data_IF_944483612176
#
_entry.id   IF_944483612176
#
_cell.length_a   1.000
_cell.length_b   1.000
_cell.length_c   1.000
_cell.angle_alpha   90.00
_cell.angle_beta   90.00
_cell.angle_gamma   90.00
#
_symmetry.space_group_name_H-M   'P 1'
#
loop_
_entity.id
_entity.type
_entity.pdbx_description
1 polymer ?
#
# COMPACT_ATOMS: atom_id res chain seq x y z
N UNK A 1 36.73 -8.96 48.92
CA UNK A 1 35.36 -9.86 47.54
C UNK A 1 33.89 -9.19 47.82
N UNK A 2 33.30 -8.50 48.67
CA UNK A 2 32.57 -7.33 47.82
C UNK A 2 32.93 -5.94 47.59
N UNK A 3 34.08 -5.78 47.12
CA UNK A 3 34.33 -5.14 45.90
C UNK A 3 34.41 -5.32 44.45
N UNK A 4 34.74 -6.34 44.53
CA UNK A 4 34.36 -7.19 42.78
C UNK A 4 33.37 -7.16 42.58
N UNK A 5 32.32 -7.89 43.33
CA UNK A 5 30.86 -8.11 43.14
C UNK A 5 29.99 -7.02 42.30
N UNK A 6 30.76 -6.13 43.14
CA UNK A 6 30.33 -4.43 42.90
C UNK A 6 30.54 -3.80 41.38
N UNK A 7 31.86 -3.98 41.11
CA UNK A 7 32.58 -3.58 39.48
C UNK A 7 32.22 -4.39 38.83
N UNK A 8 31.78 -5.53 39.09
CA UNK A 8 30.86 -6.70 37.88
C UNK A 8 29.74 -5.92 37.73
N UNK A 9 29.09 -5.76 38.85
CA UNK A 9 27.30 -5.37 38.44
C UNK A 9 27.32 -3.93 37.58
N UNK A 10 28.45 -3.17 38.25
CA UNK A 10 28.51 -1.62 37.42
C UNK A 10 29.06 -2.11 35.93
N UNK A 11 29.71 -2.86 35.93
CA UNK A 11 30.25 -3.21 34.46
C UNK A 11 29.03 -3.90 33.52
N UNK A 12 27.80 -4.45 34.06
CA UNK A 12 26.78 -5.01 33.46
C UNK A 12 26.13 -3.97 33.68
N UNK A 13 25.31 -3.00 34.30
CA UNK A 13 24.82 -2.39 34.04
C UNK A 13 24.74 -1.27 32.74
N UNK A 14 26.34 -0.56 32.85
CA UNK A 14 26.51 0.03 31.70
C UNK A 14 26.75 -0.68 30.76
N UNK A 15 27.35 -1.94 30.54
CA UNK A 15 27.13 -2.51 29.07
C UNK A 15 25.46 -2.74 28.37
N UNK A 16 24.28 -3.19 29.36
CA UNK A 16 23.14 -3.07 29.14
C UNK A 16 22.57 -1.43 28.67
N UNK A 17 23.06 -0.22 28.99
CA UNK A 17 22.50 0.69 29.12
C UNK A 17 23.02 1.20 27.82
N UNK A 18 24.39 1.01 27.18
CA UNK A 18 24.73 0.96 26.20
C UNK A 18 23.42 0.37 24.85
N UNK A 19 23.38 -0.78 24.99
CA UNK A 19 22.74 -1.66 24.16
C UNK A 19 21.29 -1.15 24.41
N UNK A 20 20.66 -0.86 24.98
CA UNK A 20 19.36 0.11 25.28
C UNK A 20 19.41 1.38 24.42
N UNK A 21 20.60 1.86 24.39
CA UNK A 21 20.73 3.12 23.80
C UNK A 21 21.04 3.16 21.69
N UNK A 22 21.40 1.88 21.37
CA UNK A 22 21.43 1.62 20.27
C UNK A 22 20.33 1.12 19.84
N UNK A 23 19.43 0.41 20.72
CA UNK A 23 17.96 -0.29 20.20
C UNK A 23 17.00 0.81 19.72
N UNK A 24 17.14 1.49 20.92
CA UNK A 24 16.29 3.04 21.05
C UNK A 24 17.06 3.77 19.51
N UNK A 25 18.21 4.18 19.11
CA UNK A 25 18.57 5.32 17.78
C UNK A 25 18.10 4.37 16.92
N UNK A 26 17.81 2.78 16.72
CA UNK A 26 17.76 2.16 15.90
C UNK A 26 16.33 2.19 15.52
N UNK A 27 15.67 2.01 16.56
CA UNK A 27 13.98 2.35 16.74
C UNK A 27 13.56 4.15 16.27
N UNK A 28 14.19 4.45 16.53
CA UNK A 28 13.96 6.32 15.99
C UNK A 28 14.10 6.46 14.40
N UNK A 29 15.81 6.52 14.04
CA UNK A 29 15.25 6.25 12.46
C UNK A 29 14.29 5.29 11.86
N UNK A 30 13.53 4.15 12.07
CA UNK A 30 12.89 3.84 11.47
C UNK A 30 11.36 4.64 11.89
N UNK A 31 10.79 5.93 12.98
CA UNK A 31 9.90 6.60 12.49
C UNK A 31 10.35 7.95 11.81
N UNK A 32 11.70 8.21 11.59
CA UNK A 32 12.12 9.42 10.47
C UNK A 32 11.55 9.24 9.19
N UNK A 33 11.46 8.15 8.67
CA UNK A 33 10.94 7.69 7.38
C UNK A 33 9.25 7.63 7.07
N UNK A 34 8.86 7.21 8.23
CA UNK A 34 7.27 7.76 8.22
C UNK A 34 6.78 8.88 7.75
N UNK A 35 7.53 10.29 8.07
CA UNK A 35 6.90 11.29 7.53
C UNK A 35 7.25 11.90 6.34
N UNK A 36 6.07 11.37 5.28
CA UNK A 36 5.86 11.76 3.74
C UNK A 36 4.18 12.85 3.84
N UNK A 37 5.17 14.33 3.35
CA UNK A 37 3.96 15.29 3.84
C UNK A 37 2.97 15.02 2.52
N UNK A 38 2.16 15.01 3.23
CA UNK A 38 0.72 14.70 1.99
C UNK A 38 0.40 15.88 1.52
N UNK A 39 0.87 16.51 0.27
CA UNK A 39 0.77 17.29 -0.30
C UNK A 39 -1.04 17.03 -1.14
N UNK A 40 -2.17 17.40 -0.78
CA UNK A 40 -3.49 16.77 -1.60
C UNK A 40 -3.28 17.87 -2.78
N UNK A 41 -3.00 17.41 -4.12
CA UNK A 41 -3.37 17.22 -5.45
C UNK A 41 -4.84 17.47 -6.33
N UNK A 42 -5.18 18.03 -6.45
CA UNK A 42 -6.66 17.86 -7.13
C UNK A 42 -6.45 17.16 -8.63
N UNK A 43 -6.26 16.08 -8.88
CA UNK A 43 -6.36 14.88 -10.32
C UNK A 43 -7.68 15.49 -10.97
N UNK A 44 -7.67 16.64 -12.21
CA UNK A 44 -8.59 16.28 -12.91
C UNK A 44 -9.36 14.96 -13.44
N UNK A 45 -10.72 14.84 -13.60
CA UNK A 45 -11.28 13.78 -14.24
C UNK A 45 -11.34 13.03 -15.24
N UNK A 46 -11.21 11.90 -15.83
CA UNK A 46 -10.60 11.41 -17.20
C UNK A 46 -9.18 11.34 -17.57
N UNK A 47 -8.38 10.92 -16.30
CA UNK A 47 -7.21 10.96 -16.92
C UNK A 47 -6.61 9.77 -16.57
N UNK A 48 -6.09 9.41 -17.58
CA UNK A 48 -5.15 7.54 -17.81
C UNK A 48 -4.79 7.31 -16.76
N UNK A 49 -4.35 6.33 -16.34
CA UNK A 49 -3.00 5.94 -15.25
C UNK A 49 -2.67 4.64 -15.62
N UNK A 50 -1.30 5.25 -15.56
CA UNK A 50 0.27 3.93 -15.65
C UNK A 50 0.66 3.62 -14.68
N UNK A 51 0.52 2.81 -14.91
CA UNK A 51 1.60 1.83 -13.88
C UNK A 51 2.60 1.37 -14.60
N UNK A 52 3.85 1.97 -13.87
CA UNK A 52 5.50 1.73 -14.65
C UNK A 52 6.06 0.97 -13.46
N UNK A 53 6.68 0.01 -13.17
CA UNK A 53 7.74 -0.38 -11.82
C UNK A 53 6.89 -0.22 -10.61
N UNK A 54 5.80 -1.05 -10.64
CA UNK A 54 4.76 -0.74 -9.25
C UNK A 54 4.63 0.59 -8.67
N UNK A 55 4.58 1.80 -9.41
CA UNK A 55 4.74 3.36 -9.35
C UNK A 55 3.43 2.96 -10.46
N UNK A 56 2.87 4.65 -9.87
CA UNK A 56 1.78 5.15 -10.42
C UNK A 56 1.49 6.40 -11.12
N UNK A 57 1.33 6.98 -12.72
CA UNK A 57 1.54 8.20 -13.28
C UNK A 57 0.13 8.39 -14.02
N UNK A 58 0.20 9.84 -13.65
CA UNK A 58 -0.43 10.36 -14.66
C UNK A 58 0.02 11.89 -15.37
N UNK A 59 -0.06 11.91 -16.51
CA UNK A 59 0.44 12.83 -16.93
C UNK A 59 2.00 12.84 -16.83
N UNK A 60 2.72 11.18 -17.17
CA UNK A 60 3.88 11.41 -16.75
C UNK A 60 4.26 12.04 -15.48
N UNK A 61 3.57 12.24 -14.45
CA UNK A 61 4.45 12.64 -12.79
C UNK A 61 3.53 11.68 -12.07
N UNK A 62 4.59 11.18 -11.10
CA UNK A 62 4.35 10.01 -10.26
C UNK A 62 3.38 10.68 -9.42
N UNK A 63 2.09 10.03 -9.35
CA UNK A 63 1.04 10.02 -8.19
C UNK A 63 0.93 8.92 -6.50
N UNK A 64 1.08 9.68 -5.43
CA UNK A 64 1.21 8.80 -4.54
C UNK A 64 0.23 7.44 -4.63
N UNK A 65 0.02 6.72 -3.97
CA UNK A 65 -0.78 5.51 -3.79
C UNK A 65 -1.96 5.38 -3.08
N UNK A 66 -2.21 6.80 -2.11
CA UNK A 66 -3.38 7.15 -1.44
C UNK A 66 -4.02 8.23 -2.10
N UNK A 67 -3.64 9.10 -3.02
CA UNK A 67 -4.12 9.58 -4.11
C UNK A 67 -4.77 9.00 -5.04
N UNK A 68 -4.19 8.37 -6.01
CA UNK A 68 -5.00 7.11 -7.04
C UNK A 68 -6.11 6.39 -6.35
N UNK A 69 -5.76 5.87 -5.12
CA UNK A 69 -7.17 5.33 -4.29
C UNK A 69 -8.46 6.42 -4.06
N UNK A 70 -7.92 7.76 -3.81
CA UNK A 70 -8.80 9.22 -3.50
C UNK A 70 -9.67 9.43 -5.30
N UNK A 71 -8.77 9.15 -6.34
CA UNK A 71 -9.39 9.33 -7.30
C UNK A 71 -9.84 8.58 -8.26
N UNK A 72 -9.31 7.00 -8.22
CA UNK A 72 -10.49 5.94 -8.36
C UNK A 72 -12.06 6.07 -7.39
N UNK A 73 -11.88 6.48 -6.28
CA UNK A 73 -13.04 6.71 -5.28
C UNK A 73 -13.92 7.32 -6.20
N UNK A 74 -13.09 8.27 -6.44
CA UNK A 74 -14.19 9.83 -7.44
C UNK A 74 -14.59 9.29 -8.80
N UNK A 75 -14.53 8.47 -9.28
CA UNK A 75 -14.42 8.14 -10.84
C UNK A 75 -15.14 6.72 -11.07
N UNK A 76 -14.41 6.22 -10.60
CA UNK A 76 -14.85 4.59 -10.59
C UNK A 76 -14.67 3.79 -9.18
N UNK A 77 -16.04 3.85 -8.92
CA UNK A 77 -16.10 2.84 -7.93
C UNK A 77 -16.09 1.13 -8.11
N UNK A 78 -15.97 0.40 -9.58
CA UNK A 78 -15.72 -0.56 -9.90
C UNK A 78 -14.21 -0.41 -9.74
N UNK A 79 -13.02 -0.06 -10.12
CA UNK A 79 -11.92 0.33 -10.43
C UNK A 79 -11.26 0.46 -9.11
N UNK A 80 -11.82 1.34 -7.95
CA UNK A 80 -11.64 1.47 -6.84
C UNK A 80 -11.94 0.16 -5.81
N UNK A 81 -12.62 -0.33 -6.09
CA UNK A 81 -13.12 -1.85 -5.42
C UNK A 81 -12.09 -2.66 -5.90
N UNK A 82 -11.67 -2.87 -6.67
CA UNK A 82 -10.35 -3.89 -7.00
C UNK A 82 -8.99 -3.35 -6.61
N UNK A 83 -9.09 -1.97 -6.83
CA UNK A 83 -7.62 -1.10 -6.48
C UNK A 83 -7.76 -1.65 -4.52
N UNK A 84 -8.62 -1.32 -3.78
CA UNK A 84 -8.60 -1.23 -2.61
C UNK A 84 -8.16 -2.51 -2.17
N UNK A 85 -8.99 -3.67 -2.93
CA UNK A 85 -8.57 -5.11 -2.43
C UNK A 85 -7.52 -5.47 -2.74
N UNK A 86 -6.64 -5.10 -3.58
CA UNK A 86 -5.37 -5.04 -3.65
C UNK A 86 -4.53 -4.57 -2.53
N UNK A 87 -4.92 -3.16 -2.50
CA UNK A 87 -3.95 -2.24 -1.00
C UNK A 87 -4.06 -3.21 0.15
N UNK A 88 -5.61 -3.74 0.63
CA UNK A 88 -5.58 -3.95 1.64
C UNK A 88 -4.39 -5.53 1.62
N UNK A 89 -4.33 -6.43 1.00
CA UNK A 89 -3.48 -7.74 0.19
C UNK A 89 -2.36 -7.23 0.98
N UNK A 90 -1.71 -6.03 0.32
CA UNK A 90 -0.44 -5.47 0.48
C UNK A 90 0.01 -5.26 2.20
N UNK A 91 -1.24 -4.16 2.90
CA UNK A 91 -1.35 -4.05 4.20
C UNK A 91 -0.95 -5.77 4.72
N UNK A 92 -2.17 -6.23 4.41
CA UNK A 92 -1.99 -7.54 5.43
C UNK A 92 -0.82 -8.35 5.43
N UNK A 93 -0.40 -8.69 4.10
CA UNK A 93 1.25 -9.18 3.45
C UNK A 93 2.39 -8.37 4.48
N UNK A 94 2.11 -6.93 4.17
CA UNK A 94 3.43 -6.36 4.79
C UNK A 94 3.32 -6.54 6.31
N UNK A 95 2.22 -6.34 7.03
CA UNK A 95 1.79 -6.06 8.40
C UNK A 95 2.15 -7.84 8.94
N UNK A 96 2.29 -9.23 8.08
CA UNK A 96 2.69 -10.08 8.74
C UNK A 96 4.34 -9.98 8.29
N UNK A 97 4.49 -10.04 7.33
CA UNK A 97 6.32 -9.92 7.19
C UNK A 97 6.80 -8.87 8.37
N UNK A 98 6.02 -7.85 8.67
CA UNK A 98 6.78 -7.02 9.62
C UNK A 98 6.60 -7.76 11.44
N UNK A 99 5.55 -8.41 11.80
CA UNK A 99 5.33 -9.13 12.39
C UNK A 99 6.50 -9.99 12.99
N UNK A 100 6.60 -10.61 11.92
CA UNK A 100 7.04 -11.97 11.88
C UNK A 100 8.95 -11.39 12.08
N UNK A 101 9.12 -10.45 11.43
CA UNK A 101 10.45 -10.17 10.95
C UNK A 101 10.71 -9.59 12.35
N UNK A 102 10.02 -8.95 13.18
CA UNK A 102 10.22 -8.88 14.62
C UNK A 102 10.40 -9.84 15.93
N UNK A 103 9.73 -10.21 15.49
CA UNK A 103 9.75 -12.11 16.60
C UNK A 103 11.05 -12.50 16.25
N UNK A 104 11.73 -12.76 15.08
CA UNK A 104 12.75 -13.15 14.64
C UNK A 104 13.90 -12.54 15.46
N UNK A 105 13.78 -11.28 15.08
CA UNK A 105 15.00 -10.20 15.21
C UNK A 105 15.07 -10.20 16.77
N UNK A 106 13.70 -9.78 17.71
CA UNK A 106 13.30 -10.15 19.18
C UNK A 106 14.45 -11.66 19.72
N UNK A 107 13.84 -12.70 19.09
CA UNK A 107 14.33 -13.41 19.28
C UNK A 107 15.91 -13.84 19.67
N UNK A 108 16.40 -13.73 18.46
CA UNK A 108 18.19 -13.46 17.91
C UNK A 108 18.63 -12.57 18.90
N UNK A 109 18.11 -11.54 19.35
CA UNK A 109 18.60 -9.93 20.18
C UNK A 109 18.67 -10.98 21.86
N UNK A 110 17.66 -11.29 21.83
CA UNK A 110 17.42 -11.88 23.44
C UNK A 110 19.17 -13.31 23.51
N UNK A 111 19.08 -13.76 22.46
CA UNK A 111 20.01 -14.94 22.75
C UNK A 111 21.02 -14.80 22.91
N UNK A 112 21.49 -13.27 21.72
CA UNK A 112 22.63 -12.63 22.14
C UNK A 112 22.83 -11.79 23.31
N UNK A 113 22.11 -11.48 24.37
CA UNK A 113 21.85 -10.90 25.41
C UNK A 113 22.12 -11.45 26.78
N UNK A 114 21.81 -12.76 26.75
CA UNK A 114 21.45 -14.01 28.04
C UNK A 114 22.49 -14.97 27.39
N UNK A 115 23.59 -14.59 29.02
CA UNK A 115 24.24 -15.86 28.96
C UNK A 115 24.65 -17.44 28.54
N UNK A 116 23.06 -17.65 28.81
CA UNK A 116 22.49 -19.13 28.01
C UNK A 116 20.83 -18.64 27.40
N UNK A 117 21.02 -17.99 26.41
CA UNK A 117 20.00 -17.68 25.87
C UNK A 117 20.17 -19.14 24.16
N UNK A 118 18.71 -19.49 24.63
CA UNK A 118 18.74 -20.72 23.74
C UNK A 118 18.36 -20.22 22.55
N UNK A 119 18.95 -20.53 21.25
CA UNK A 119 17.97 -20.27 20.00
C UNK A 119 18.21 -21.30 18.67
N UNK A 120 17.44 -21.74 17.99
CA UNK A 120 16.03 -20.67 18.06
C UNK A 120 15.04 -20.96 18.87
N UNK A 121 14.31 -19.65 19.45
CA UNK A 121 13.18 -20.44 20.26
C UNK A 121 11.85 -20.36 19.60
N UNK A 122 10.54 -20.67 20.26
CA UNK A 122 9.44 -20.76 19.94
C UNK A 122 9.27 -19.01 19.29
N UNK A 123 9.52 -18.15 19.13
CA UNK A 123 9.26 -16.87 18.50
C UNK A 123 9.94 -17.03 17.41
N UNK A 124 10.99 -17.36 17.06
CA UNK A 124 11.57 -17.65 15.78
C UNK A 124 10.46 -18.94 15.04
N UNK A 125 10.34 -20.03 15.23
CA UNK A 125 9.42 -20.41 14.46
C UNK A 125 8.22 -19.85 14.07
N UNK A 126 6.88 -19.21 15.04
CA UNK A 126 6.39 -18.38 14.94
C UNK A 126 6.49 -17.11 13.87
N UNK A 127 7.65 -16.34 14.31
CA UNK A 127 8.13 -15.67 13.05
C UNK A 127 8.51 -16.06 11.73
N UNK A 128 9.26 -17.43 11.44
CA UNK A 128 9.56 -17.52 10.09
C UNK A 128 7.93 -18.26 9.64
N UNK A 129 7.17 -18.70 10.20
CA UNK A 129 5.68 -18.97 10.01
C UNK A 129 5.11 -17.82 9.22
N UNK A 130 5.12 -16.88 9.93
CA UNK A 130 3.99 -15.28 9.80
C UNK A 130 5.10 -14.83 8.28
N UNK A 131 5.87 -14.58 8.18
CA UNK A 131 7.00 -14.64 7.31
C UNK A 131 6.66 -15.40 6.06
N UNK A 132 6.82 -16.60 6.29
CA UNK A 132 6.20 -17.45 5.12
C UNK A 132 5.10 -16.99 4.67
N UNK A 133 3.97 -17.15 5.19
CA UNK A 133 2.15 -17.15 5.16
C UNK A 133 2.62 -15.65 3.95
N UNK A 134 3.25 -14.62 4.67
CA UNK A 134 2.95 -13.28 4.08
C UNK A 134 3.31 -13.38 2.76
N UNK A 135 3.92 -14.25 2.04
CA UNK A 135 4.48 -14.36 0.50
C UNK A 135 3.56 -14.43 0.08
N UNK A 136 2.62 -15.67 0.57
CA UNK A 136 1.56 -16.30 -0.26
C UNK A 136 0.48 -15.14 -0.07
N UNK A 137 0.43 -13.83 0.67
CA UNK A 137 -0.71 -13.31 0.83
C UNK A 137 -0.56 -12.31 -0.27
N UNK A 138 0.86 -12.07 -0.18
CA UNK A 138 1.04 -10.83 -1.14
C UNK A 138 1.74 -10.99 -2.63
N UNK A 139 1.73 -12.75 -3.00
CA UNK A 139 1.24 -13.23 -4.54
C UNK A 139 0.19 -12.50 -5.23
N UNK A 140 0.64 -12.36 -6.20
CA UNK A 140 -1.11 -11.44 -7.37
C UNK A 140 -1.35 -10.33 -6.77
N UNK A 141 -0.47 -9.72 -5.65
CA UNK A 141 -1.01 -8.24 -5.73
C UNK A 141 -0.64 -7.24 -6.80
N UNK A 142 0.30 -6.97 -7.39
CA UNK A 142 0.57 -6.44 -8.70
C UNK A 142 -0.09 -6.97 -9.43
N UNK A 143 -0.83 -7.71 -10.05
CA UNK A 143 -1.59 -8.12 -10.84
C UNK A 143 -2.81 -7.70 -10.77
N UNK A 144 -3.52 -7.89 -9.40
CA UNK A 144 -5.24 -7.21 -9.52
C UNK A 144 -4.92 -5.62 -9.24
N UNK A 145 -3.74 -5.19 -8.77
CA UNK A 145 -3.38 -3.90 -9.02
C UNK A 145 -3.38 -3.14 -10.70
N UNK A 146 -2.92 -4.20 -11.16
CA UNK A 146 -3.11 -3.24 -12.78
C UNK A 146 -4.45 -3.59 -13.33
N UNK A 147 -5.10 -4.89 -12.49
CA UNK A 147 -6.17 -4.82 -13.31
C UNK A 147 -7.50 -3.88 -12.75
N UNK A 148 -6.94 -3.21 -11.72
CA UNK A 148 -7.52 -2.29 -11.31
C UNK A 148 -7.83 -0.89 -12.28
N UNK A 149 -6.05 -1.18 -12.71
CA UNK A 149 -6.08 0.71 -13.53
C UNK A 149 -6.20 0.06 -14.60
N UNK A 150 -6.47 -1.03 -15.71
CA UNK A 150 -6.88 -1.44 -16.77
C UNK A 150 -8.33 -1.53 -16.61
N UNK A 151 -8.98 -1.66 -15.80
CA UNK A 151 -10.69 -1.47 -15.92
C UNK A 151 -10.99 -0.26 -15.97
N UNK A 152 -10.15 0.72 -14.87
CA UNK A 152 -10.49 2.42 -15.30
C UNK A 152 -10.29 3.00 -16.62
N UNK A 153 -8.93 2.60 -16.94
CA UNK A 153 -8.59 3.01 -18.01
C UNK A 153 -9.61 2.65 -19.58
N UNK A 154 -9.96 1.47 -19.33
CA UNK A 154 -10.97 0.94 -20.56
C UNK A 154 -12.38 1.52 -20.28
N UNK A 155 -12.77 2.03 -18.70
CA UNK A 155 -14.07 2.69 -18.60
C UNK A 155 -13.94 3.66 -19.31
N UNK A 156 -12.66 4.77 -19.37
CA UNK A 156 -12.60 5.71 -19.91
C UNK A 156 -12.63 5.94 -21.57
N UNK A 157 -11.89 4.90 -21.91
CA UNK A 157 -11.81 4.86 -23.82
C UNK A 157 -13.62 4.31 -23.78
N UNK A 158 -14.42 3.93 -23.19
CA UNK A 158 -15.87 3.17 -23.97
C UNK A 158 -16.61 3.97 -23.61
N UNK A 159 -16.30 4.88 -22.44
CA UNK A 159 -17.00 6.53 -22.66
C UNK A 159 -16.80 7.23 -23.43
N UNK A 160 -15.39 7.49 -23.88
CA UNK A 160 -15.36 8.50 -25.11
C UNK A 160 -15.83 7.85 -26.62
N UNK A 161 -15.38 6.58 -26.85
CA UNK A 161 -16.60 5.76 -27.51
C UNK A 161 -17.67 6.26 -27.99
N UNK A 162 -18.91 6.23 -26.86
CA UNK A 162 -20.17 6.40 -26.60
C UNK A 162 -20.36 7.98 -27.06
N UNK A 163 -19.76 8.61 -26.50
CA UNK A 163 -19.80 9.94 -26.72
C UNK A 163 -20.03 10.58 -28.19
N UNK A 164 -18.32 10.30 -28.83
CA UNK A 164 -18.61 10.18 -30.32
C UNK A 164 -18.86 9.58 -31.27
N UNK A 165 -20.25 8.40 -30.98
CA UNK A 165 -21.03 7.93 -31.66
C UNK A 165 -22.65 8.14 -31.47
N UNK A 166 -22.42 8.90 -30.47
CA UNK A 166 -23.69 9.81 -29.94
C UNK A 166 -24.24 10.64 -30.23
N UNK A 167 -24.61 10.97 -31.83
CA UNK A 167 -25.36 12.23 -32.27
C UNK A 167 -26.72 11.93 -32.42
N UNK A 168 -27.33 12.41 -30.73
CA UNK A 168 -29.00 12.97 -30.77
C UNK A 168 -29.30 14.09 -31.62
N UNK A 169 -30.13 13.62 -32.97
CA UNK A 169 -30.35 15.08 -33.00
C UNK A 169 -31.99 14.97 -33.42
N UNK A 170 -32.58 16.35 -32.29
CA UNK A 170 -33.81 16.54 -32.08
C UNK A 170 -34.02 17.67 -33.86
N UNK A 171 -34.97 16.90 -34.43
CA UNK A 171 -35.76 17.03 -35.32
C UNK A 171 -37.42 17.55 -35.42
N UNK A 172 -37.83 19.51 -35.55
CA UNK A 172 -39.05 19.55 -35.95
C UNK A 172 -39.17 18.82 -37.14
N UNK A 173 -40.37 18.43 -37.14
CA UNK A 173 -40.86 18.02 -38.32
C UNK A 173 -42.40 18.28 -38.67
N UNK A 174 -42.77 19.19 -39.61
CA UNK A 174 -44.25 19.39 -40.23
C UNK A 174 -44.42 19.02 -40.99
N UNK A 175 -45.75 18.10 -41.08
CA UNK A 175 -46.32 17.51 -42.10
C UNK A 175 -47.92 18.40 -42.52
N UNK A 176 -48.28 17.76 -43.25
CA UNK A 176 -50.12 18.03 -43.73
C UNK A 176 -51.01 17.85 -42.42
N UNK A 177 -50.42 16.74 -41.24
CA UNK A 177 -51.47 16.30 -40.52
C UNK A 177 -50.60 17.12 -38.96
N UNK A 178 -49.44 17.62 -39.15
CA UNK A 178 -49.55 18.86 -37.55
C UNK A 178 -47.85 18.90 -37.24
N UNK A 179 -47.36 19.33 -36.54
CA UNK A 179 -46.32 19.27 -36.05
C UNK A 179 -45.66 18.17 -35.18
N UNK A 180 -44.45 17.44 -35.12
CA UNK A 180 -43.38 16.73 -34.26
C UNK A 180 -42.69 17.02 -34.53
N UNK A 181 -41.95 16.33 -32.72
CA UNK A 181 -40.56 16.06 -33.03
C UNK A 181 -40.15 14.87 -33.35
N UNK A 182 -38.90 14.62 -33.88
CA UNK A 182 -38.12 13.70 -33.78
C UNK A 182 -37.20 13.36 -33.44
N UNK A 183 -36.96 12.26 -32.99
CA UNK A 183 -35.32 12.12 -31.89
C UNK A 183 -34.72 10.72 -32.98
N UNK A 184 -33.56 11.47 -33.10
CA UNK A 184 -32.43 10.48 -33.97
C UNK A 184 -31.33 9.84 -33.19
N UNK A 185 -31.15 9.01 -32.90
CA UNK A 185 -30.35 8.37 -32.06
C UNK A 185 -29.01 7.45 -32.54
#
# INVERSE_FOLDING_TARGET
MKSKIQEHQKNNAISVSKKLIYVSLLLVSFVSFAQTRFVTREIPAGQTIELKDKKMFINNEQIPSYEIKKYLKNNDFKAYSLYNKAKNKSIFGGLLLGLGSVLIVSDAVKAMVTENGDYPTAMTYIGAGLAGTSIFVLKGKNKKMKNAIDTYNNGLKTTSELENNFEASLNVVANQNGLGLRLSF
#
